data_IF_502389243633
#
_entry.id   IF_502389243633
#
_cell.length_a   1.000
_cell.length_b   1.000
_cell.length_c   1.000
_cell.angle_alpha   90.00
_cell.angle_beta   90.00
_cell.angle_gamma   90.00
#
_symmetry.space_group_name_H-M   'P 1'
#
loop_
_entity.id
_entity.type
_entity.pdbx_description
1 polymer ?
#
# COMPACT_ATOMS: atom_id res chain seq x y z
N UNK A 1 0.20 -36.42 -10.99
CA UNK A 1 0.98 -35.87 -11.77
C UNK A 1 0.58 -34.35 -11.16
N UNK A 2 0.61 -33.87 -10.58
CA UNK A 2 -0.46 -32.81 -10.25
C UNK A 2 0.10 -31.31 -10.84
N UNK A 3 -0.67 -30.83 -11.93
CA UNK A 3 -0.56 -29.59 -12.60
C UNK A 3 -0.86 -28.54 -11.69
N UNK A 4 0.01 -27.67 -11.01
CA UNK A 4 0.04 -26.33 -10.89
C UNK A 4 -0.54 -25.37 -11.58
N UNK A 5 -1.61 -24.70 -11.13
CA UNK A 5 -2.41 -23.48 -11.80
C UNK A 5 -1.61 -22.05 -11.06
N UNK A 6 -1.14 -21.71 -12.30
CA UNK A 6 -0.55 -20.08 -11.96
C UNK A 6 -1.22 -18.92 -12.01
N UNK A 7 -1.59 -18.44 -11.11
CA UNK A 7 -2.16 -17.47 -11.12
C UNK A 7 -1.93 -15.79 -11.81
N UNK A 8 -1.70 -15.24 -13.06
CA UNK A 8 -1.00 -14.59 -13.20
C UNK A 8 -1.87 -13.18 -13.45
N UNK A 9 -0.70 -12.04 -12.25
CA UNK A 9 -0.93 -11.01 -12.06
C UNK A 9 -0.21 -10.14 -12.95
N UNK A 10 -1.11 -9.62 -13.85
CA UNK A 10 -0.49 -8.40 -15.04
C UNK A 10 -1.29 -7.07 -14.81
N UNK A 11 -1.47 -6.45 -13.67
CA UNK A 11 -1.71 -5.48 -13.58
C UNK A 11 -0.98 -4.14 -14.17
N UNK A 12 -1.65 -3.06 -14.69
CA UNK A 12 -1.01 -2.00 -15.36
C UNK A 12 -2.00 -1.15 -14.19
N UNK A 13 -1.11 0.02 -12.90
CA UNK A 13 -1.88 0.99 -12.59
C UNK A 13 -2.51 1.94 -13.28
N UNK A 14 -3.82 2.15 -13.27
CA UNK A 14 -4.39 3.58 -13.98
C UNK A 14 -4.96 3.94 -12.14
N UNK A 15 -4.26 5.65 -11.98
CA UNK A 15 -4.29 6.34 -10.95
C UNK A 15 -6.33 7.08 -11.12
N UNK A 16 -6.70 6.13 -10.28
CA UNK A 16 -8.32 6.69 -9.84
C UNK A 16 -7.63 8.21 -9.03
N UNK A 17 -8.27 9.62 -9.39
CA UNK A 17 -8.48 10.21 -9.02
C UNK A 17 -9.53 10.45 -7.69
N UNK A 18 -9.32 10.85 -6.60
CA UNK A 18 -9.54 10.62 -5.20
C UNK A 18 -10.11 12.05 -4.68
N UNK A 19 -11.24 11.89 -5.29
CA UNK A 19 -12.07 13.44 -5.17
C UNK A 19 -12.79 13.10 -3.64
N UNK A 20 -12.55 14.44 -2.75
CA UNK A 20 -12.27 14.32 -1.17
C UNK A 20 -14.16 14.21 -0.67
N UNK A 21 -14.19 13.37 0.52
CA UNK A 21 -15.49 12.96 1.47
C UNK A 21 -14.98 13.98 2.37
N UNK A 22 -15.88 15.52 2.64
CA UNK A 22 -15.88 16.31 3.69
C UNK A 22 -16.49 15.92 4.68
N UNK A 23 -16.55 15.17 5.72
CA UNK A 23 -17.28 14.32 6.76
C UNK A 23 -16.87 15.86 8.00
N UNK A 24 -17.82 16.45 8.25
CA UNK A 24 -17.85 17.66 9.22
C UNK A 24 -17.53 16.82 11.04
N UNK A 25 -16.38 16.84 11.41
CA UNK A 25 -16.08 16.51 12.66
C UNK A 25 -17.05 16.88 13.79
N UNK A 26 -17.49 16.40 14.85
CA UNK A 26 -18.18 16.83 15.81
C UNK A 26 -17.41 17.80 16.50
N UNK A 27 -17.70 18.44 17.73
CA UNK A 27 -16.72 19.97 18.57
C UNK A 27 -16.14 18.88 19.69
N UNK A 28 -14.70 18.95 19.36
CA UNK A 28 -13.43 18.19 20.22
C UNK A 28 -13.39 18.44 21.70
N UNK A 29 -13.65 18.11 22.60
CA UNK A 29 -13.25 17.88 24.32
C UNK A 29 -12.06 19.30 24.05
N UNK A 30 -12.42 20.20 25.40
CA UNK A 30 -11.76 21.33 25.77
C UNK A 30 -10.25 21.10 25.66
N UNK A 31 -9.27 21.81 25.64
CA UNK A 31 -7.81 21.44 25.06
C UNK A 31 -7.24 21.63 26.54
N UNK A 32 -6.31 20.67 27.22
CA UNK A 32 -5.16 20.80 28.04
C UNK A 32 -4.22 21.54 27.08
N UNK A 33 -3.14 22.16 27.66
CA UNK A 33 -2.44 22.63 27.94
C UNK A 33 -1.41 22.21 27.15
N UNK A 34 -0.82 22.66 25.93
CA UNK A 34 0.47 21.95 25.12
C UNK A 34 1.48 21.68 26.64
N UNK A 35 1.41 20.34 26.69
CA UNK A 35 2.59 19.90 27.55
C UNK A 35 3.85 20.04 26.66
N UNK A 36 4.97 20.65 26.87
CA UNK A 36 6.57 20.93 26.68
C UNK A 36 6.60 19.46 25.47
N UNK A 37 6.45 19.57 24.46
CA UNK A 37 6.55 18.06 23.39
C UNK A 37 8.53 18.13 24.23
N UNK A 38 8.37 16.89 24.66
CA UNK A 38 10.10 16.71 24.96
C UNK A 38 10.57 15.91 24.32
N UNK A 39 11.55 16.74 22.89
CA UNK A 39 11.97 16.93 22.04
C UNK A 39 13.46 15.86 22.36
N UNK A 40 13.87 15.01 21.66
CA UNK A 40 15.61 14.80 21.80
C UNK A 40 16.73 16.04 21.17
N UNK A 41 16.75 16.89 21.76
CA UNK A 41 17.51 17.86 21.62
C UNK A 41 18.98 17.70 20.60
N UNK A 42 19.37 16.51 20.50
CA UNK A 42 20.56 16.25 19.03
C UNK A 42 19.55 16.18 17.68
N UNK A 43 18.23 15.39 17.71
CA UNK A 43 17.47 15.38 16.76
C UNK A 43 16.89 16.83 16.30
N UNK A 44 16.32 17.79 17.39
CA UNK A 44 16.46 19.14 16.91
C UNK A 44 17.44 20.09 16.00
N UNK A 45 18.78 19.61 16.39
CA UNK A 45 19.90 19.83 16.25
C UNK A 45 20.21 20.09 14.44
N UNK A 46 19.48 18.43 13.99
CA UNK A 46 19.56 18.14 12.44
C UNK A 46 18.47 18.80 11.78
N UNK A 47 17.30 19.77 12.21
CA UNK A 47 16.54 20.10 12.02
C UNK A 47 16.40 20.43 10.14
N UNK A 48 17.57 21.02 9.88
CA UNK A 48 17.78 21.78 8.72
C UNK A 48 18.34 21.01 7.66
N UNK A 49 18.98 19.92 8.39
CA UNK A 49 20.02 19.17 7.33
C UNK A 49 18.89 18.30 7.00
N UNK A 50 17.85 17.75 7.77
CA UNK A 50 16.87 16.65 7.74
C UNK A 50 15.95 17.25 6.93
N UNK A 51 15.50 18.56 6.96
CA UNK A 51 14.26 19.23 6.06
C UNK A 51 14.66 19.52 4.60
N UNK A 52 16.35 19.50 4.63
CA UNK A 52 16.67 19.64 3.26
C UNK A 52 17.06 18.01 2.32
N UNK A 53 17.14 17.04 2.78
CA UNK A 53 16.93 15.80 2.59
C UNK A 53 15.84 15.81 2.26
N UNK A 54 14.83 15.99 2.80
CA UNK A 54 13.22 15.89 2.91
C UNK A 54 12.88 16.49 1.42
N UNK A 55 13.21 17.96 1.12
CA UNK A 55 13.11 18.61 0.41
C UNK A 55 13.88 18.04 -0.99
N UNK A 56 14.87 17.46 -0.94
CA UNK A 56 15.36 17.38 -1.87
C UNK A 56 14.93 15.91 -2.90
N UNK A 57 14.50 14.75 -1.65
CA UNK A 57 13.80 13.39 -2.38
C UNK A 57 12.28 13.61 -2.93
N UNK A 58 11.75 15.37 -2.19
CA UNK A 58 10.19 15.44 -2.59
C UNK A 58 10.57 16.00 -4.16
N UNK A 59 11.21 16.66 -4.45
CA UNK A 59 11.78 17.61 -5.80
C UNK A 59 12.34 16.63 -6.81
N UNK A 60 12.90 15.21 -6.32
CA UNK A 60 12.94 14.28 -7.30
C UNK A 60 12.63 12.79 -7.32
N UNK A 61 11.14 12.92 -7.15
CA UNK A 61 10.10 11.89 -6.96
C UNK A 61 10.55 10.99 -7.58
N UNK A 62 10.86 9.24 -7.55
CA UNK A 62 10.98 7.96 -8.60
C UNK A 62 10.05 6.96 -8.18
N UNK A 63 9.45 6.66 -9.27
CA UNK A 63 8.12 5.29 -8.89
C UNK A 63 9.01 4.09 -8.43
N UNK A 64 7.80 3.38 -8.15
CA UNK A 64 7.85 1.87 -7.60
C UNK A 64 9.05 1.13 -8.45
N UNK A 65 9.98 0.64 -7.89
CA UNK A 65 11.10 -0.11 -8.16
C UNK A 65 12.37 0.85 -9.50
N UNK A 66 11.84 2.27 -9.35
CA UNK A 66 12.86 2.90 -10.23
C UNK A 66 13.89 4.09 -9.02
N UNK A 67 13.42 3.63 -7.60
CA UNK A 67 14.12 4.49 -6.70
C UNK A 67 15.89 4.52 -6.40
N UNK A 68 16.55 4.62 -7.72
CA UNK A 68 17.66 4.56 -7.77
C UNK A 68 18.37 5.78 -7.23
N UNK A 69 18.38 6.77 -7.63
CA UNK A 69 18.57 8.26 -6.81
C UNK A 69 18.33 8.07 -5.11
N UNK A 70 16.91 8.04 -4.71
CA UNK A 70 16.59 7.75 -3.32
C UNK A 70 17.32 6.56 -2.52
N UNK A 71 17.73 5.73 -3.24
CA UNK A 71 18.35 4.43 -2.46
C UNK A 71 19.47 4.91 -2.52
N UNK A 72 20.27 5.85 -3.73
CA UNK A 72 21.87 6.16 -4.04
C UNK A 72 22.23 7.26 -2.37
N UNK A 73 21.09 8.00 -2.79
CA UNK A 73 21.09 8.81 -1.78
C UNK A 73 21.03 8.53 0.18
N UNK A 74 19.97 7.73 0.48
CA UNK A 74 19.65 6.98 1.39
C UNK A 74 20.89 6.15 1.80
N UNK A 75 21.94 5.30 1.17
CA UNK A 75 22.57 4.30 1.16
C UNK A 75 24.42 4.63 1.30
N UNK A 76 24.11 6.07 0.92
CA UNK A 76 25.41 7.16 1.49
C UNK A 76 25.34 7.89 2.67
N UNK A 77 24.02 8.38 2.74
CA UNK A 77 24.28 9.21 4.07
C UNK A 77 24.20 8.12 5.19
N UNK A 78 24.07 6.33 5.30
CA UNK A 78 23.45 5.86 6.05
C UNK A 78 25.68 5.32 6.57
N UNK A 79 25.93 5.51 5.11
CA UNK A 79 27.89 5.01 5.00
C UNK A 79 28.31 6.39 5.53
N UNK A 80 28.02 7.62 5.65
CA UNK A 80 28.60 9.09 5.87
C UNK A 80 28.42 8.73 7.29
N UNK A 81 27.31 8.40 8.07
CA UNK A 81 27.06 8.10 9.68
C UNK A 81 27.92 6.82 10.09
N UNK A 82 28.76 6.15 9.41
CA UNK A 82 28.85 4.77 10.02
C UNK A 82 28.61 3.64 10.28
N UNK A 83 27.19 3.23 9.63
CA UNK A 83 26.10 2.67 9.56
C UNK A 83 26.39 1.66 8.64
N UNK A 84 26.50 0.20 8.69
CA UNK A 84 26.43 -0.98 7.42
C UNK A 84 25.34 -0.70 6.66
N UNK A 85 25.85 -0.82 5.64
CA UNK A 85 24.57 -0.94 4.31
C UNK A 85 24.78 -1.91 3.11
N UNK A 86 23.35 -2.60 3.33
CA UNK A 86 23.42 -3.07 2.52
C UNK A 86 22.05 -3.15 1.35
N UNK A 87 22.19 -2.81 -0.12
CA UNK A 87 21.79 -2.62 -0.47
C UNK A 87 21.11 -3.64 -2.36
N UNK A 88 19.79 -3.71 -2.69
CA UNK A 88 19.46 -4.20 -3.95
C UNK A 88 18.46 -5.34 -3.20
N UNK A 89 18.19 -5.45 -2.52
CA UNK A 89 16.46 -6.07 -2.07
C UNK A 89 15.68 -5.60 -1.99
N UNK A 90 14.39 -5.87 -2.98
CA UNK A 90 13.38 -6.00 -3.47
C UNK A 90 13.90 -4.89 -4.38
N UNK A 91 15.30 -5.00 -5.37
CA UNK A 91 15.56 -4.08 -6.41
C UNK A 91 16.35 -3.13 -5.81
N UNK A 92 15.69 -1.41 -5.21
CA UNK A 92 16.36 -0.91 -4.95
C UNK A 92 16.04 -0.19 -3.60
N UNK A 93 16.00 -1.70 -2.63
CA UNK A 93 15.56 -1.44 -1.25
C UNK A 93 17.32 -1.06 -0.51
N UNK A 94 16.88 -0.37 0.74
CA UNK A 94 18.46 -0.62 1.12
C UNK A 94 18.22 -0.99 3.11
N UNK A 95 18.72 -1.16 3.16
CA UNK A 95 19.12 -2.00 4.93
C UNK A 95 20.09 -1.10 5.66
N UNK A 96 20.09 -0.44 6.61
CA UNK A 96 21.24 0.23 7.15
C UNK A 96 21.39 -0.89 8.55
N UNK A 97 22.58 -1.11 9.13
CA UNK A 97 22.60 -2.14 10.29
C UNK A 97 23.41 -1.08 11.06
N UNK A 98 23.01 -1.49 12.35
CA UNK A 98 23.77 -0.58 13.69
C UNK A 98 23.81 -1.63 14.90
N UNK A 99 24.87 -2.17 15.07
CA UNK A 99 24.96 -2.63 16.24
C UNK A 99 25.31 -2.03 17.89
N UNK A 100 25.40 -1.99 18.54
CA UNK A 100 26.15 -1.78 19.74
C UNK A 100 25.83 -2.56 20.99
N UNK A 101 27.32 -2.47 21.95
CA UNK A 101 26.89 -3.56 22.73
C UNK A 101 27.39 -4.93 22.99
N UNK A 102 26.38 -5.93 24.06
CA UNK A 102 26.37 -7.24 23.87
C UNK A 102 24.98 -7.87 23.51
N UNK A 103 23.93 -6.84 23.77
CA UNK A 103 22.83 -7.57 23.55
C UNK A 103 22.28 -8.36 21.90
N UNK A 104 21.15 -9.24 22.21
CA UNK A 104 21.00 -9.79 21.27
C UNK A 104 19.93 -9.61 20.57
N UNK A 105 19.15 -9.14 21.09
CA UNK A 105 18.06 -8.39 20.84
C UNK A 105 18.19 -7.53 19.68
N UNK A 106 17.09 -7.95 18.45
CA UNK A 106 17.07 -6.74 17.26
C UNK A 106 16.02 -5.94 16.80
N UNK A 107 15.63 -4.92 16.59
CA UNK A 107 14.52 -3.99 16.19
C UNK A 107 14.95 -3.71 14.29
N UNK A 108 13.87 -3.61 14.08
CA UNK A 108 13.33 -3.29 12.88
C UNK A 108 12.44 -2.03 12.59
N UNK A 109 13.10 -0.87 11.53
CA UNK A 109 12.91 0.71 11.83
C UNK A 109 12.48 0.50 10.28
N UNK A 110 11.30 0.70 9.63
CA UNK A 110 10.89 0.84 8.16
C UNK A 110 10.56 2.30 7.92
N UNK A 111 10.76 2.31 6.40
CA UNK A 111 10.22 3.48 5.80
C UNK A 111 10.09 3.26 4.35
N UNK A 112 9.38 3.43 3.60
CA UNK A 112 8.94 3.31 2.58
C UNK A 112 9.67 4.49 1.05
N UNK A 113 9.70 4.19 0.26
CA UNK A 113 10.94 5.37 -0.73
C UNK A 113 10.33 5.66 -1.70
N UNK A 114 9.19 5.38 -2.38
CA UNK A 114 8.26 5.15 -4.05
C UNK A 114 7.64 5.90 -3.69
N UNK A 115 7.71 6.81 -4.89
CA UNK A 115 6.25 8.31 -5.50
C UNK A 115 5.15 7.83 -6.19
N UNK A 116 4.22 8.34 -6.48
CA UNK A 116 3.29 8.33 -7.16
C UNK A 116 3.26 8.84 -8.49
N UNK A 117 2.89 8.73 -9.76
CA UNK A 117 2.37 8.54 -10.79
C UNK A 117 1.15 9.70 -11.16
N UNK A 118 1.67 11.07 -10.15
CA UNK A 118 0.07 12.11 -10.01
C UNK A 118 1.13 13.19 -10.42
N UNK A 119 0.73 14.27 -11.04
CA UNK A 119 1.41 15.57 -11.73
C UNK A 119 0.71 16.28 -9.92
N UNK A 120 2.13 17.13 -9.65
CA UNK A 120 1.94 17.56 -8.31
C UNK A 120 1.55 19.24 -8.54
N UNK A 121 0.47 19.33 -8.37
CA UNK A 121 -0.09 21.07 -8.41
C UNK A 121 0.42 21.80 -7.33
N UNK A 122 1.78 21.58 -6.07
CA UNK A 122 2.10 22.58 -5.38
C UNK A 122 2.70 23.96 -5.84
N UNK A 123 2.99 24.61 -5.52
CA UNK A 123 3.75 26.23 -5.96
C UNK A 123 4.98 26.26 -4.94
N UNK A 124 5.45 25.69 -3.96
CA UNK A 124 6.85 25.43 -2.94
C UNK A 124 7.92 25.29 -4.23
N UNK A 125 9.31 25.91 -3.04
CA UNK A 125 10.33 25.95 -3.57
C UNK A 125 10.75 24.33 -4.22
N UNK A 126 10.01 23.35 -3.46
CA UNK A 126 10.49 22.14 -3.34
C UNK A 126 9.91 21.16 -4.27
N UNK A 127 8.95 21.47 -4.53
CA UNK A 127 8.02 20.79 -5.58
C UNK A 127 9.17 20.12 -6.87
N UNK A 128 8.28 19.05 -6.90
CA UNK A 128 8.41 18.19 -7.80
C UNK A 128 9.04 18.67 -9.51
N UNK A 129 10.35 18.39 -9.84
CA UNK A 129 10.63 18.64 -10.86
C UNK A 129 10.59 17.62 -11.97
N UNK A 130 9.99 16.35 -11.64
CA UNK A 130 9.76 15.12 -12.40
C UNK A 130 8.38 15.29 -12.97
N UNK A 131 8.27 15.85 -14.51
CA UNK A 131 6.64 15.90 -14.86
C UNK A 131 5.72 14.42 -14.53
N UNK A 132 4.53 14.68 -14.08
CA UNK A 132 3.63 13.54 -13.70
C UNK A 132 4.06 12.30 -12.24
N UNK A 133 5.12 13.23 -11.78
CA UNK A 133 5.44 12.02 -10.40
C UNK A 133 5.45 13.43 -9.28
N UNK A 134 4.54 12.57 -8.45
CA UNK A 134 4.58 13.37 -6.79
C UNK A 134 4.96 12.59 -5.36
N UNK A 135 6.03 13.11 -4.31
CA UNK A 135 5.63 11.83 -3.18
C UNK A 135 4.65 12.60 -2.69
N UNK A 136 3.29 11.77 -3.19
CA UNK A 136 1.62 12.47 -2.50
C UNK A 136 1.19 11.74 -1.31
N UNK A 137 1.95 10.39 -1.10
CA UNK A 137 2.08 9.82 0.47
C UNK A 137 2.46 10.09 1.38
N UNK A 138 3.63 11.19 1.36
CA UNK A 138 4.72 11.36 2.07
C UNK A 138 5.97 10.83 2.51
N UNK A 139 5.83 9.53 1.41
CA UNK A 139 6.72 8.82 1.49
C UNK A 139 8.99 9.48 1.70
N UNK A 140 8.76 10.24 1.07
CA UNK A 140 9.64 11.38 1.03
C UNK A 140 9.57 11.81 2.79
N UNK A 141 8.84 12.22 3.51
CA UNK A 141 8.84 12.48 5.10
C UNK A 141 9.35 11.43 5.98
N UNK A 142 8.60 9.89 5.41
CA UNK A 142 9.17 8.49 5.97
C UNK A 142 10.44 8.22 6.07
N UNK A 143 11.35 8.55 4.81
CA UNK A 143 12.78 8.36 4.94
C UNK A 143 13.49 9.36 5.69
N UNK A 144 13.14 10.81 5.43
CA UNK A 144 13.89 11.98 6.04
C UNK A 144 13.29 11.77 7.35
N UNK A 145 12.49 10.91 7.96
CA UNK A 145 12.52 10.06 9.60
C UNK A 145 13.34 9.61 9.59
N UNK A 146 13.04 8.29 9.62
CA UNK A 146 14.02 7.24 9.79
C UNK A 146 15.31 7.41 9.62
N UNK A 147 15.91 8.40 8.93
CA UNK A 147 17.02 9.03 8.57
C UNK A 147 17.85 9.75 9.96
N UNK A 148 16.85 10.88 10.21
CA UNK A 148 17.18 11.32 11.32
C UNK A 148 17.28 10.38 12.62
N UNK A 149 16.18 9.44 12.50
CA UNK A 149 16.47 8.31 13.03
C UNK A 149 18.14 7.56 13.88
N UNK A 150 18.07 6.94 12.22
CA UNK A 150 19.79 6.60 12.17
C UNK A 150 20.51 7.28 12.52
N UNK A 151 20.76 8.71 11.75
CA UNK A 151 22.02 9.41 12.63
C UNK A 151 21.92 9.74 14.14
N UNK A 152 20.67 9.88 14.80
CA UNK A 152 20.91 10.02 16.07
C UNK A 152 21.42 8.54 16.85
N UNK A 153 21.05 7.67 16.31
CA UNK A 153 21.19 6.17 16.89
C UNK A 153 22.77 6.00 16.49
N UNK A 154 23.25 6.46 15.43
CA UNK A 154 24.75 5.99 15.11
C UNK A 154 25.70 6.86 16.21
N UNK A 155 25.14 7.78 16.33
CA UNK A 155 25.96 9.54 16.81
C UNK A 155 26.11 9.11 18.46
N UNK A 156 24.50 8.89 19.19
CA UNK A 156 24.65 8.44 20.96
C UNK A 156 24.44 7.03 20.99
N UNK A 157 24.17 6.47 20.59
CA UNK A 157 24.03 4.87 20.44
C UNK A 157 23.06 4.71 22.24
N UNK A 158 22.12 5.10 22.08
CA UNK A 158 21.46 4.98 23.37
C UNK A 158 20.67 3.57 23.81
N UNK A 159 21.22 2.55 23.42
CA UNK A 159 20.65 1.16 23.31
C UNK A 159 21.67 0.27 23.70
N UNK A 160 21.60 -1.33 23.62
CA UNK A 160 22.61 -2.43 23.42
C UNK A 160 21.80 -3.33 22.86
N UNK A 161 22.14 -4.00 21.66
CA UNK A 161 21.93 -4.80 20.46
C UNK A 161 21.78 -4.41 19.03
N UNK A 162 20.76 -4.58 18.25
CA UNK A 162 20.83 -4.28 16.42
C UNK A 162 19.88 -3.61 16.19
N UNK A 163 19.81 -2.47 15.29
CA UNK A 163 18.89 -1.75 15.12
C UNK A 163 19.23 -1.93 13.61
N UNK A 164 18.00 -2.40 12.72
CA UNK A 164 17.97 -2.90 11.09
C UNK A 164 17.33 -1.34 10.80
N UNK A 165 17.71 -0.30 9.86
CA UNK A 165 16.62 0.55 8.86
C UNK A 165 16.78 0.10 7.94
N UNK A 166 14.93 -0.30 7.24
CA UNK A 166 14.76 -0.85 6.48
C UNK A 166 13.90 0.20 5.63
N UNK A 167 14.33 0.82 4.38
CA UNK A 167 14.15 1.74 3.52
C UNK A 167 13.64 0.82 2.20
N UNK A 168 11.89 0.35 1.75
CA UNK A 168 11.79 -0.40 1.13
C UNK A 168 10.94 0.76 0.06
N UNK A 169 11.19 -0.17 -1.38
CA UNK A 169 10.74 0.50 -2.00
C UNK A 169 9.03 0.01 -2.55
N UNK A 170 8.87 0.00 -3.66
CA UNK A 170 7.35 -0.14 -3.87
C UNK A 170 6.31 -0.35 -3.00
N UNK A 171 6.12 0.90 -1.99
CA UNK A 171 4.85 0.48 -1.27
C UNK A 171 3.73 0.36 -1.98
N UNK A 172 3.61 1.30 -3.05
CA UNK A 172 2.60 2.14 -3.63
C UNK A 172 1.30 0.96 -4.73
N UNK A 173 1.58 -0.52 -4.42
CA UNK A 173 0.74 -1.62 -4.85
C UNK A 173 1.91 -2.14 -5.78
N UNK A 174 3.26 -2.15 -5.35
CA UNK A 174 4.38 -2.43 -5.89
C UNK A 174 5.00 -4.11 -4.96
N UNK A 175 4.56 -4.41 -4.11
CA UNK A 175 4.81 -5.45 -2.70
C UNK A 175 5.98 -5.65 -3.14
N UNK A 176 6.54 -4.14 -2.65
CA UNK A 176 8.13 -4.29 -2.68
C UNK A 176 8.57 -4.95 -1.28
N UNK A 177 7.72 -4.96 -0.24
CA UNK A 177 7.83 -5.38 1.27
C UNK A 177 8.03 -7.05 1.19
N UNK A 178 7.03 -7.40 0.09
CA UNK A 178 7.20 -8.75 -0.19
C UNK A 178 8.61 -9.38 -0.71
N UNK A 179 8.88 -8.66 -1.73
CA UNK A 179 10.23 -9.37 -2.68
C UNK A 179 11.58 -8.64 -2.14
N UNK A 180 11.45 -7.72 -0.73
CA UNK A 180 12.45 -7.65 0.06
C UNK A 180 12.62 -8.85 1.12
N UNK A 181 11.73 -9.45 1.62
CA UNK A 181 11.16 -10.94 2.22
C UNK A 181 11.54 -12.07 1.55
N UNK A 182 11.26 -12.01 0.20
CA UNK A 182 11.39 -12.87 -0.65
C UNK A 182 13.23 -13.09 -1.16
N UNK A 183 13.98 -11.76 -1.26
CA UNK A 183 15.44 -11.75 -1.25
C UNK A 183 16.00 -11.38 -0.23
N UNK A 184 15.46 -12.33 1.13
CA UNK A 184 16.24 -12.63 2.47
C UNK A 184 16.06 -11.71 3.34
N UNK A 185 15.31 -10.78 3.09
CA UNK A 185 15.23 -9.40 4.32
C UNK A 185 15.75 -10.45 5.83
N UNK A 186 14.80 -10.79 5.88
CA UNK A 186 15.03 -11.20 7.71
C UNK A 186 15.24 -12.79 8.07
N UNK A 187 16.15 -13.02 6.63
CA UNK A 187 17.08 -14.31 6.76
C UNK A 187 18.46 -13.39 7.47
N UNK A 188 18.40 -12.24 6.66
CA UNK A 188 20.36 -11.67 6.85
C UNK A 188 20.00 -10.69 8.06
N UNK A 189 18.64 -9.75 8.28
CA UNK A 189 18.62 -8.79 9.22
C UNK A 189 17.54 -9.21 10.27
N UNK A 190 17.68 -10.48 10.92
CA UNK A 190 16.60 -10.82 12.07
C UNK A 190 16.00 -9.50 12.66
N UNK A 191 14.93 -9.39 12.97
CA UNK A 191 13.82 -8.40 14.38
C UNK A 191 13.30 -8.99 14.98
N UNK A 192 13.50 -8.61 16.49
CA UNK A 192 12.41 -9.20 17.18
C UNK A 192 11.15 -8.80 17.08
N UNK A 193 11.48 -7.47 16.61
CA UNK A 193 9.95 -6.44 16.26
C UNK A 193 10.29 -5.44 15.23
N UNK A 194 9.20 -4.98 14.44
CA UNK A 194 9.43 -4.63 13.01
C UNK A 194 8.36 -3.25 13.71
N UNK A 195 8.88 -1.76 13.72
CA UNK A 195 8.72 -0.19 14.22
C UNK A 195 8.42 -0.05 12.10
N UNK A 196 7.09 1.01 12.18
CA UNK A 196 6.67 1.62 11.21
C UNK A 196 6.18 2.96 11.24
N UNK A 197 5.68 3.56 10.70
CA UNK A 197 4.89 4.96 11.13
C UNK A 197 4.24 5.29 9.37
N UNK A 198 3.11 5.83 9.02
CA UNK A 198 2.88 6.95 7.95
C UNK A 198 2.39 8.54 8.54
N UNK A 199 2.49 9.14 7.93
CA UNK A 199 2.12 10.52 8.42
C UNK A 199 0.73 10.73 7.81
N UNK A 200 -0.09 11.13 8.52
CA UNK A 200 -1.90 11.03 8.03
C UNK A 200 -2.46 12.49 8.32
N UNK A 201 -2.27 13.48 7.46
CA UNK A 201 -2.93 14.73 7.13
C UNK A 201 -3.69 15.05 8.01
N UNK A 202 -5.02 14.07 8.18
CA UNK A 202 -5.89 14.57 9.02
C UNK A 202 -5.56 14.42 10.74
N UNK A 203 -4.31 14.08 11.00
CA UNK A 203 -3.82 13.99 12.09
C UNK A 203 -3.33 15.52 12.95
N UNK A 204 -3.40 15.90 13.86
CA UNK A 204 -3.11 16.99 14.68
C UNK A 204 -1.25 16.63 14.63
N UNK A 205 -0.28 17.30 14.47
CA UNK A 205 0.96 17.56 14.13
C UNK A 205 0.99 17.43 16.27
N UNK A 206 2.37 16.24 16.56
CA UNK A 206 2.48 16.08 17.49
C UNK A 206 1.42 14.95 18.48
N UNK A 207 0.19 14.39 17.60
CA UNK A 207 -0.53 13.34 18.00
C UNK A 207 0.36 12.22 16.99
N UNK A 208 0.05 10.77 17.97
CA UNK A 208 0.00 9.68 17.41
C UNK A 208 -1.25 8.58 17.68
N UNK A 209 -1.61 8.09 16.14
CA UNK A 209 -3.03 6.88 16.63
C UNK A 209 -2.03 5.54 16.25
N UNK A 210 -2.52 4.76 17.14
CA UNK A 210 -2.33 3.10 17.13
C UNK A 210 -3.51 2.59 17.67
N UNK A 211 -3.03 0.95 17.30
CA UNK A 211 -4.52 0.48 17.82
C UNK A 211 -4.20 -1.15 17.93
N UNK A 212 -3.99 -1.98 18.46
CA UNK A 212 -3.95 -3.80 18.95
C UNK A 212 -5.06 -3.99 18.03
N UNK A 213 -3.94 -5.10 17.38
CA UNK A 213 -4.81 -6.14 16.06
C UNK A 213 -4.64 -5.01 15.02
N UNK A 214 -5.75 -5.57 14.15
CA UNK A 214 -5.60 -5.24 12.87
C UNK A 214 -6.01 -3.53 12.71
N UNK A 215 -5.00 -2.68 11.81
CA UNK A 215 -5.06 -1.49 11.52
C UNK A 215 -5.16 -0.66 10.30
N UNK A 216 -5.27 -1.21 9.43
CA UNK A 216 -5.30 -1.25 7.81
C UNK A 216 -6.04 -2.31 7.09
N UNK A 217 -7.20 -2.42 6.61
CA UNK A 217 -8.09 -3.08 5.53
C UNK A 217 -6.99 -3.66 4.51
N UNK A 218 -7.11 -5.31 4.35
CA UNK A 218 -6.65 -5.75 3.10
C UNK A 218 -6.91 -5.03 1.62
N UNK A 219 -6.08 -4.65 0.55
CA UNK A 219 -6.56 -4.47 -0.13
C UNK A 219 -6.57 -5.22 -2.08
N UNK A 220 -7.83 -5.88 -1.86
CA UNK A 220 -7.90 -7.02 -2.98
C UNK A 220 -8.72 -6.83 -3.76
N UNK A 221 -8.82 -7.33 -5.14
CA UNK A 221 -9.01 -7.15 -6.36
C UNK A 221 -9.78 -8.24 -7.01
N UNK A 222 -10.83 -8.65 -7.82
CA UNK A 222 -11.44 -9.75 -8.53
C UNK A 222 -11.36 -9.06 -9.74
N UNK A 223 -11.67 -10.31 -10.20
CA UNK A 223 -12.40 -10.02 -11.90
C UNK A 223 -13.10 -11.27 -12.29
N UNK A 224 -14.01 -11.00 -12.79
CA UNK A 224 -15.13 -12.54 -13.19
C UNK A 224 -15.22 -11.94 -15.42
N UNK A 225 -15.29 -13.06 -15.57
CA UNK A 225 -15.51 -12.83 -17.24
C UNK A 225 -16.65 -14.22 -17.17
N UNK A 226 -17.44 -13.65 -17.66
CA UNK A 226 -18.69 -14.59 -18.42
C UNK A 226 -19.11 -15.01 -19.54
N UNK A 227 -18.59 -15.91 -19.94
CA UNK A 227 -18.93 -16.28 -21.13
C UNK A 227 -20.00 -17.43 -22.14
N UNK A 228 -20.69 -16.63 -22.83
CA UNK A 228 -22.26 -16.54 -23.45
C UNK A 228 -22.16 -17.18 -25.02
N UNK A 229 -22.62 -17.07 -25.61
CA UNK A 229 -22.91 -17.23 -27.38
C UNK A 229 -23.29 -16.36 -27.74
N UNK A 230 -22.87 -14.94 -28.25
CA UNK A 230 -23.63 -14.28 -28.89
C UNK A 230 -24.63 -14.55 -30.63
N UNK A 231 -25.35 -13.67 -30.69
CA UNK A 231 -26.70 -13.61 -30.99
C UNK A 231 -27.34 -11.94 -31.62
N UNK A 232 -28.22 -12.63 -32.43
CA UNK A 232 -28.73 -11.26 -33.05
C UNK A 232 -29.99 -10.79 -32.09
N UNK A 233 -29.97 -9.84 -31.35
CA UNK A 233 -30.90 -9.79 -30.45
C UNK A 233 -32.51 -9.55 -30.49
N UNK A 234 -33.01 -10.09 -31.90
CA UNK A 234 -34.36 -10.30 -31.65
C UNK A 234 -34.40 -12.11 -31.84
N UNK A 235 -33.51 -12.59 -31.89
CA UNK A 235 -33.37 -13.53 -31.63
C UNK A 235 -32.58 -14.50 -30.76
N UNK A 236 -32.74 -14.40 -29.68
CA UNK A 236 -32.04 -14.32 -28.26
C UNK A 236 -31.61 -16.17 -28.02
N UNK A 237 -33.19 -16.74 -27.98
CA UNK A 237 -33.19 -18.43 -27.99
C UNK A 237 -31.87 -19.01 -28.75
N UNK A 238 -31.30 -17.83 -29.90
CA UNK A 238 -30.26 -18.65 -30.43
C UNK A 238 -29.11 -18.74 -30.29
N UNK A 239 -28.35 -17.62 -29.17
CA UNK A 239 -27.81 -17.47 -28.01
C UNK A 239 -28.00 -17.76 -26.77
N UNK A 240 -26.46 -17.60 -26.35
CA UNK A 240 -26.53 -17.81 -24.41
C UNK A 240 -26.08 -16.11 -24.20
N UNK A 241 -26.93 -15.13 -23.32
CA UNK A 241 -26.48 -13.81 -23.12
C UNK A 241 -26.10 -13.17 -21.89
N UNK A 242 -24.92 -12.99 -21.78
CA UNK A 242 -23.53 -12.97 -20.80
C UNK A 242 -23.85 -11.89 -20.17
N UNK A 243 -24.99 -10.43 -20.62
CA UNK A 243 -25.11 -9.70 -19.98
C UNK A 243 -25.84 -9.73 -18.77
N UNK A 244 -27.13 -10.84 -19.12
CA UNK A 244 -28.38 -11.53 -18.29
C UNK A 244 -27.30 -11.67 -17.10
N UNK A 245 -26.85 -12.91 -17.77
CA UNK A 245 -26.58 -13.45 -16.47
C UNK A 245 -25.19 -12.52 -15.51
N UNK A 246 -24.16 -11.81 -16.16
CA UNK A 246 -23.43 -10.91 -15.17
C UNK A 246 -24.40 -9.93 -14.41
N UNK A 247 -25.39 -9.37 -14.83
CA UNK A 247 -26.16 -8.78 -13.74
C UNK A 247 -26.97 -9.42 -12.37
N UNK A 248 -26.68 -10.93 -12.97
CA UNK A 248 -27.71 -12.11 -12.11
C UNK A 248 -26.26 -12.29 -10.57
N UNK A 249 -25.04 -12.58 -11.64
CA UNK A 249 -23.82 -12.48 -10.57
C UNK A 249 -23.40 -11.08 -9.74
N UNK A 250 -24.27 -9.94 -10.26
CA UNK A 250 -23.54 -8.91 -9.22
C UNK A 250 -24.63 -8.52 -8.23
N UNK A 251 -26.03 -9.39 -8.80
CA UNK A 251 -26.95 -8.93 -7.90
C UNK A 251 -26.26 -9.93 -6.37
N UNK A 252 -26.37 -11.49 -6.80
CA UNK A 252 -25.98 -11.78 -5.90
C UNK A 252 -24.84 -12.23 -5.17
N UNK A 253 -23.47 -11.28 -5.78
CA UNK A 253 -22.45 -10.87 -5.32
C UNK A 253 -22.95 -9.89 -3.64
N UNK A 254 -23.67 -8.91 -3.91
CA UNK A 254 -24.71 -8.09 -2.98
C UNK A 254 -24.64 -8.60 -1.99
N UNK A 255 -25.47 -9.99 -1.46
CA UNK A 255 -25.74 -10.82 -0.49
C UNK A 255 -24.40 -11.34 0.05
N UNK A 256 -23.01 -11.67 0.06
CA UNK A 256 -22.03 -12.01 0.42
C UNK A 256 -21.59 -11.23 2.23
N UNK A 257 -21.95 -9.77 1.87
CA UNK A 257 -21.51 -8.84 2.62
C UNK A 257 -22.91 -8.96 4.19
N UNK A 258 -23.79 -9.05 3.25
CA UNK A 258 -24.85 -8.87 3.82
C UNK A 258 -25.95 -9.94 4.82
N UNK A 259 -25.45 -11.44 4.18
CA UNK A 259 -26.04 -12.70 4.25
C UNK A 259 -24.84 -13.74 5.09
N UNK A 260 -23.70 -13.58 4.17
CA UNK A 260 -22.35 -15.03 4.93
C UNK A 260 -21.72 -14.29 5.88
N UNK A 261 -21.24 -12.97 6.24
CA UNK A 261 -20.27 -12.49 6.97
C UNK A 261 -20.91 -11.99 8.11
N UNK A 262 -20.30 -12.54 9.01
CA UNK A 262 -20.81 -12.28 10.60
C UNK A 262 -21.26 -11.03 10.65
N UNK A 263 -22.05 -10.17 11.45
CA UNK A 263 -22.10 -8.73 11.57
C UNK A 263 -21.44 -8.41 12.30
N UNK A 264 -20.16 -8.82 13.37
CA UNK A 264 -19.14 -8.00 14.02
C UNK A 264 -17.83 -7.73 12.96
N UNK A 265 -17.67 -8.99 11.60
CA UNK A 265 -16.41 -8.61 10.95
C UNK A 265 -16.69 -7.51 10.10
N UNK A 266 -15.76 -6.72 10.05
CA UNK A 266 -15.77 -5.63 8.57
C UNK A 266 -15.03 -6.15 7.63
N UNK A 267 -16.47 -6.04 6.29
CA UNK A 267 -15.76 -5.83 4.65
C UNK A 267 -16.29 -5.08 4.13
N UNK A 268 -16.45 -4.55 2.87
CA UNK A 268 -16.14 -3.91 1.79
C UNK A 268 -16.44 -4.66 0.42
N UNK A 269 -17.51 -4.41 0.13
CA UNK A 269 -17.27 -5.16 -1.45
C UNK A 269 -17.77 -4.46 -2.44
N UNK A 270 -16.95 -3.61 -3.48
CA UNK A 270 -17.81 -2.98 -4.56
C UNK A 270 -17.28 -3.30 -5.72
N UNK A 271 -18.44 -3.68 -6.69
CA UNK A 271 -18.37 -3.73 -8.33
C UNK A 271 -18.10 -2.00 -8.67
N UNK A 272 -16.70 -2.04 -9.60
CA UNK A 272 -16.58 -0.75 -9.84
C UNK A 272 -16.61 -0.63 -11.65
N UNK A 273 -17.07 -2.22 -12.09
CA UNK A 273 -16.38 -2.09 -13.74
C UNK A 273 -17.49 -3.21 -13.93
N UNK A 274 -18.29 -2.87 -14.67
CA UNK A 274 -19.07 -4.13 -15.53
C UNK A 274 -18.82 -3.60 -17.11
N UNK A 275 -18.52 -4.21 -18.43
CA UNK A 275 -18.44 -3.94 -19.43
C UNK A 275 -19.00 -5.36 -20.35
N UNK A 276 -20.13 -4.88 -21.28
CA UNK A 276 -20.72 -5.82 -22.33
C UNK A 276 -20.49 -5.25 -23.75
N UNK A 277 -20.58 -5.80 -24.55
CA UNK A 277 -21.26 -5.62 -26.13
C UNK A 277 -20.90 -4.37 -26.28
N UNK A 278 -20.81 -4.10 -28.08
CA UNK A 278 -20.63 -2.72 -28.93
C UNK A 278 -21.71 -2.39 -29.38
N UNK A 279 -22.61 -3.22 -29.62
CA UNK A 279 -24.04 -2.85 -30.56
C UNK A 279 -25.59 -3.07 -30.37
N UNK A 280 -26.34 -2.04 -30.40
CA UNK A 280 -27.25 -2.42 -29.65
C UNK A 280 -28.38 -3.63 -30.10
N UNK A 281 -28.16 -4.01 -31.37
CA UNK A 281 -29.11 -4.67 -31.96
C UNK A 281 -28.29 -6.72 -32.00
N UNK A 282 -27.02 -6.50 -31.02
CA UNK A 282 -26.20 -7.69 -31.01
C UNK A 282 -25.96 -8.24 -29.56
N UNK A 283 -26.51 -9.06 -29.11
CA UNK A 283 -25.87 -9.99 -27.71
C UNK A 283 -24.57 -10.41 -27.40
N UNK A 284 -23.75 -9.68 -26.80
CA UNK A 284 -22.39 -10.04 -27.24
C UNK A 284 -21.97 -11.36 -27.08
N UNK A 285 -20.74 -12.03 -27.14
CA UNK A 285 -20.07 -13.42 -26.73
C UNK A 285 -19.52 -13.13 -24.85
N UNK A 286 -19.13 -12.26 -24.71
CA UNK A 286 -18.78 -12.20 -22.89
C UNK A 286 -19.40 -10.72 -22.26
N UNK A 287 -19.32 -10.87 -20.87
CA UNK A 287 -19.72 -9.95 -19.95
C UNK A 287 -18.20 -10.21 -19.10
N UNK A 288 -17.82 -8.67 -18.34
CA UNK A 288 -16.88 -8.12 -17.99
C UNK A 288 -16.78 -7.58 -16.46
N UNK A 289 -16.83 -8.46 -15.22
CA UNK A 289 -17.10 -7.48 -14.00
C UNK A 289 -15.71 -7.69 -13.35
N UNK A 290 -15.95 -6.28 -12.48
CA UNK A 290 -14.01 -6.09 -11.90
C UNK A 290 -14.82 -5.07 -10.38
N UNK A 291 -14.17 -5.20 -9.68
CA UNK A 291 -13.89 -4.77 -8.17
C UNK A 291 -12.72 -4.80 -7.16
N UNK A 292 -13.34 -4.28 -6.03
CA UNK A 292 -12.22 -4.09 -5.07
C UNK A 292 -12.77 -5.12 -3.89
N UNK A 293 -12.26 -5.96 -3.02
CA UNK A 293 -12.55 -6.42 -1.17
C UNK A 293 -11.55 -5.78 -0.73
N UNK A 294 -12.15 -5.59 0.56
CA UNK A 294 -11.22 -4.55 1.81
C UNK A 294 -11.71 -5.80 2.96
N UNK A 295 -10.87 -6.27 3.84
CA UNK A 295 -11.44 -7.24 4.82
C UNK A 295 -10.18 -6.75 5.90
N UNK A 296 -10.38 -6.53 7.03
CA UNK A 296 -9.32 -6.92 8.38
C UNK A 296 -9.25 -8.85 8.92
N UNK A 297 -9.72 -9.18 8.05
CA UNK A 297 -9.23 -10.93 9.01
C UNK A 297 -9.55 -11.70 7.61
N UNK A 298 -8.00 -12.64 7.21
CA UNK A 298 -8.06 -13.56 6.27
C UNK A 298 -9.09 -14.42 6.00
N UNK A 299 -9.55 -14.70 7.16
CA UNK A 299 -10.56 -15.65 6.81
C UNK A 299 -12.06 -15.09 6.19
N UNK A 300 -12.25 -13.75 6.24
CA UNK A 300 -13.11 -13.21 5.68
C UNK A 300 -13.32 -12.99 4.33
N UNK A 301 -11.95 -12.85 4.28
CA UNK A 301 -11.24 -12.92 2.61
C UNK A 301 -11.76 -13.95 1.94
N UNK A 302 -11.11 -15.07 2.58
CA UNK A 302 -11.52 -16.28 1.81
C UNK A 302 -13.03 -16.14 1.72
N UNK A 303 -13.61 -16.62 2.81
CA UNK A 303 -15.41 -16.51 2.39
C UNK A 303 -15.57 -15.72 1.49
N UNK A 304 -15.03 -14.61 1.25
CA UNK A 304 -15.77 -13.59 0.21
C UNK A 304 -15.34 -14.36 -1.30
N UNK A 305 -13.95 -14.92 -1.14
CA UNK A 305 -13.62 -14.92 -2.68
C UNK A 305 -14.22 -16.92 -2.54
N UNK A 306 -14.70 -17.40 -1.75
CA UNK A 306 -15.26 -18.81 -2.02
C UNK A 306 -16.73 -18.42 -2.17
N UNK A 307 -17.54 -18.17 -1.87
CA UNK A 307 -19.18 -17.04 -2.00
C UNK A 307 -19.51 -16.27 -3.22
N UNK A 308 -18.03 -15.71 -3.64
CA UNK A 308 -17.84 -14.84 -4.68
C UNK A 308 -17.71 -16.16 -6.41
N UNK A 309 -17.13 -16.88 -6.04
CA UNK A 309 -16.26 -18.27 -7.03
C UNK A 309 -17.65 -18.97 -7.23
N UNK A 310 -18.27 -19.42 -6.03
CA UNK A 310 -19.96 -20.09 -6.35
C UNK A 310 -20.76 -19.67 -6.60
N UNK A 311 -21.40 -18.37 -6.35
CA UNK A 311 -22.29 -17.76 -6.63
C UNK A 311 -22.16 -17.44 -8.64
N UNK A 312 -20.97 -16.79 -9.39
CA UNK A 312 -20.60 -16.72 -10.46
C UNK A 312 -20.48 -18.33 -11.37
N UNK A 313 -20.38 -19.20 -10.68
CA UNK A 313 -20.38 -20.88 -11.08
C UNK A 313 -22.07 -20.95 -11.79
N UNK A 314 -22.60 -20.73 -10.30
CA UNK A 314 -24.37 -21.63 -10.01
C UNK A 314 -25.17 -20.62 -10.87
N UNK A 315 -24.76 -19.37 -11.09
CA UNK A 315 -25.24 -18.30 -12.06
C UNK A 315 -25.18 -18.65 -13.48
N UNK A 316 -24.05 -18.89 -13.81
CA UNK A 316 -23.70 -19.33 -15.08
C UNK A 316 -24.02 -20.70 -15.65
N UNK A 317 -23.89 -21.79 -15.12
CA UNK A 317 -24.77 -22.97 -14.93
C UNK A 317 -26.59 -22.77 -14.84
N UNK A 318 -26.98 -22.54 -14.80
CA UNK A 318 -28.03 -22.35 -14.48
C UNK A 318 -28.99 -21.92 -15.86
#
# INVERSE_FOLDING_TARGET
>A
MARRREVVTRGRYHSARYAGLHESAGPAPASASPSAMNLIDRIVQFRAEIQAIRRDIHAHPELAYEEHRTSDRVAGLLKDWGIEVHRGLGGTGVVGVLRNGAGRRSIGLRADMDALPIAEANGFAHASTHSGRMHACGHDGHVAMLLAAAKYLAEARPFDGTVNFIFQPAEEGGAGAQKMIDDGLFDRFPCDAVFGMHNWPSIRVGQFATTPGPMMASGNRFEITVTGKGAHAAMPHLGVDPVFVAVQIVQGLQGIVTRNKKPIDSAVLSITIIRAGDAINVVPDTAFISGGVRTFDPAVTDLIEERMRRIAQLTAEA
#
